data_IF_989307057531
#
_entry.id   IF_989307057531
#
_cell.length_a   1.000
_cell.length_b   1.000
_cell.length_c   1.000
_cell.angle_alpha   90.00
_cell.angle_beta   90.00
_cell.angle_gamma   90.00
#
_symmetry.space_group_name_H-M   'P 1'
#
loop_
_entity.id
_entity.type
_entity.pdbx_description
1 polymer ?
#
# COMPACT_ATOMS: atom_id res chain seq x y z
N UNK A 1 28.87 -25.99 -12.47
CA UNK A 1 28.13 -24.63 -13.11
C UNK A 1 26.48 -24.75 -13.01
N UNK A 2 25.62 -23.61 -12.16
CA UNK A 2 24.28 -24.31 -11.52
C UNK A 2 23.77 -23.37 -12.69
N UNK A 3 23.20 -24.61 -13.48
CA UNK A 3 21.87 -24.14 -14.13
C UNK A 3 20.84 -23.70 -13.76
N UNK A 4 20.88 -22.40 -14.45
CA UNK A 4 19.84 -20.81 -13.78
C UNK A 4 18.16 -22.16 -14.05
N UNK A 5 17.28 -22.18 -13.43
CA UNK A 5 16.30 -23.02 -13.13
C UNK A 5 14.73 -22.05 -14.16
N UNK A 6 14.08 -22.50 -14.99
CA UNK A 6 12.95 -21.96 -15.47
C UNK A 6 12.13 -20.95 -14.68
N UNK A 7 12.23 -21.35 -13.08
CA UNK A 7 11.07 -20.53 -12.14
C UNK A 7 11.95 -19.42 -12.20
N UNK A 8 13.31 -19.36 -11.76
CA UNK A 8 14.21 -17.96 -11.41
C UNK A 8 13.96 -16.89 -12.79
N UNK A 9 14.21 -17.59 -13.94
CA UNK A 9 14.45 -16.36 -15.28
C UNK A 9 13.05 -16.09 -15.17
N UNK A 10 11.83 -16.84 -14.98
CA UNK A 10 10.14 -16.30 -15.28
C UNK A 10 10.48 -14.94 -14.30
N UNK A 11 11.29 -15.26 -13.16
CA UNK A 11 10.37 -14.15 -12.05
C UNK A 11 11.94 -13.09 -12.09
N UNK A 12 12.26 -13.52 -12.39
CA UNK A 12 13.66 -11.62 -12.86
C UNK A 12 12.90 -10.83 -14.04
N UNK A 13 12.69 -12.12 -14.80
CA UNK A 13 11.44 -11.68 -16.36
C UNK A 13 10.30 -10.73 -15.84
N UNK A 14 9.74 -11.19 -14.67
CA UNK A 14 8.40 -9.98 -13.98
C UNK A 14 8.76 -9.17 -13.23
N UNK A 15 9.95 -9.45 -12.10
CA UNK A 15 10.71 -8.24 -11.56
C UNK A 15 11.24 -7.25 -12.08
N UNK A 16 11.37 -6.93 -13.47
CA UNK A 16 12.22 -5.60 -14.08
C UNK A 16 13.57 -5.81 -14.17
N UNK A 17 14.50 -7.01 -13.92
CA UNK A 17 15.74 -7.43 -14.16
C UNK A 17 15.83 -7.50 -16.08
N UNK A 18 16.60 -6.45 -16.72
CA UNK A 18 16.88 -6.19 -17.60
C UNK A 18 17.96 -7.00 -18.20
N UNK A 19 18.75 -8.11 -17.34
CA UNK A 19 19.87 -8.82 -17.68
C UNK A 19 19.49 -9.76 -19.02
N UNK A 20 20.26 -9.94 -20.02
CA UNK A 20 19.74 -10.57 -21.07
C UNK A 20 20.33 -12.23 -20.35
N UNK A 21 19.68 -12.63 -20.10
CA UNK A 21 19.51 -13.97 -19.30
C UNK A 21 18.85 -15.12 -19.89
N UNK A 22 19.78 -16.42 -20.21
CA UNK A 22 19.16 -17.37 -21.20
C UNK A 22 19.76 -18.94 -19.99
N UNK A 23 18.59 -19.57 -20.08
CA UNK A 23 18.43 -21.04 -20.29
C UNK A 23 18.56 -22.33 -20.92
N UNK A 24 18.82 -23.03 -21.07
CA UNK A 24 18.18 -24.47 -21.78
C UNK A 24 16.70 -24.23 -22.54
N UNK A 25 15.81 -24.06 -22.11
CA UNK A 25 14.21 -23.82 -22.01
C UNK A 25 13.73 -21.92 -22.48
N UNK A 26 14.19 -21.14 -21.78
CA UNK A 26 13.70 -19.94 -22.04
C UNK A 26 15.02 -18.62 -21.94
N UNK A 27 14.61 -17.39 -22.63
CA UNK A 27 15.74 -16.65 -22.40
C UNK A 27 15.04 -15.19 -22.55
N UNK A 28 15.21 -14.13 -21.59
CA UNK A 28 14.87 -12.96 -21.33
C UNK A 28 15.80 -12.50 -22.70
N UNK A 29 15.11 -11.70 -23.61
CA UNK A 29 15.89 -10.51 -24.50
C UNK A 29 15.07 -8.98 -24.27
N UNK A 30 16.23 -8.27 -23.93
CA UNK A 30 15.91 -6.71 -23.44
C UNK A 30 15.33 -6.11 -25.34
N UNK A 31 14.72 -5.77 -25.51
CA UNK A 31 14.52 -5.02 -26.80
C UNK A 31 13.97 -3.40 -26.24
N UNK A 32 14.81 -2.22 -26.63
CA UNK A 32 14.65 -0.75 -26.68
C UNK A 32 13.82 -0.46 -24.92
N UNK A 33 12.44 -0.42 -25.41
CA UNK A 33 11.56 -0.11 -23.93
C UNK A 33 10.80 -1.16 -23.26
N UNK A 34 10.70 -2.82 -23.79
CA UNK A 34 10.45 -3.62 -23.49
C UNK A 34 11.16 -4.66 -23.17
N UNK A 35 10.89 -5.59 -22.66
CA UNK A 35 11.57 -7.02 -22.27
C UNK A 35 10.38 -8.28 -22.65
N UNK A 36 11.02 -9.41 -23.63
CA UNK A 36 10.63 -10.25 -24.70
C UNK A 36 11.39 -11.58 -23.53
N UNK A 37 10.16 -12.29 -23.08
CA UNK A 37 10.24 -13.79 -22.71
C UNK A 37 10.46 -14.59 -24.25
N UNK A 38 11.36 -15.48 -24.29
CA UNK A 38 11.38 -16.55 -25.60
C UNK A 38 10.94 -17.80 -25.27
N UNK A 39 10.63 -18.66 -25.33
CA UNK A 39 11.10 -20.07 -25.97
C UNK A 39 12.09 -20.45 -26.43
N UNK A 40 12.51 -22.04 -26.10
CA UNK A 40 13.55 -22.67 -26.96
C UNK A 40 14.01 -23.11 -28.10
N UNK A 41 12.75 -22.88 -28.90
CA UNK A 41 12.37 -22.61 -30.34
C UNK A 41 12.27 -20.85 -30.86
N UNK A 42 12.56 -19.70 -30.10
CA UNK A 42 12.26 -18.44 -30.38
C UNK A 42 10.73 -18.00 -30.10
N UNK A 43 10.44 -18.77 -29.78
CA UNK A 43 8.83 -18.60 -30.16
C UNK A 43 8.40 -17.33 -28.55
N UNK A 44 7.69 -16.27 -29.11
CA UNK A 44 7.23 -15.23 -27.75
C UNK A 44 6.04 -15.87 -27.19
N UNK A 45 6.58 -15.93 -25.79
CA UNK A 45 6.02 -16.17 -24.62
C UNK A 45 4.95 -14.99 -24.26
N UNK A 46 6.06 -13.91 -23.91
CA UNK A 46 5.34 -12.65 -23.34
C UNK A 46 6.19 -11.27 -23.75
N UNK A 47 5.56 -10.45 -23.16
CA UNK A 47 6.36 -8.81 -23.66
C UNK A 47 5.62 -7.87 -22.85
N UNK A 48 6.82 -7.35 -21.52
CA UNK A 48 6.58 -6.91 -20.71
C UNK A 48 7.27 -5.28 -20.82
N UNK A 49 6.25 -4.58 -21.27
CA UNK A 49 6.28 -2.52 -21.38
C UNK A 49 6.51 -1.93 -20.21
N UNK A 50 7.75 -2.14 -19.41
CA UNK A 50 7.85 -1.23 -18.42
C UNK A 50 7.83 -0.16 -18.26
N UNK A 51 8.38 0.56 -19.52
CA UNK A 51 8.19 1.97 -20.23
C UNK A 51 6.30 2.49 -19.40
N UNK A 52 5.38 1.74 -20.24
CA UNK A 52 3.99 1.80 -20.12
C UNK A 52 3.53 2.37 -18.47
N UNK A 53 2.48 3.14 -18.43
CA UNK A 53 1.74 3.61 -16.75
C UNK A 53 0.75 3.19 -17.25
N UNK A 54 0.01 2.27 -16.35
CA UNK A 54 0.45 1.08 -15.45
C UNK A 54 1.98 0.54 -16.25
N UNK A 55 2.97 -0.26 -15.52
CA UNK A 55 3.80 -0.86 -16.16
C UNK A 55 2.63 -2.48 -16.77
N UNK A 56 2.70 -2.85 -17.72
CA UNK A 56 2.07 -4.07 -18.52
C UNK A 56 2.55 -5.55 -19.15
N UNK A 57 1.95 -6.58 -18.86
CA UNK A 57 3.02 -7.49 -19.43
C UNK A 57 1.86 -8.20 -19.98
N UNK A 58 2.38 -8.81 -21.31
CA UNK A 58 1.48 -9.56 -22.08
C UNK A 58 1.51 -10.84 -22.18
N UNK A 59 0.97 -11.64 -22.26
CA UNK A 59 1.42 -13.54 -21.84
C UNK A 59 0.57 -13.96 -23.01
N UNK A 60 1.04 -14.74 -23.96
CA UNK A 60 0.28 -15.86 -24.25
C UNK A 60 -0.11 -16.84 -24.14
N UNK A 61 -1.34 -17.18 -24.39
CA UNK A 61 -2.37 -18.42 -23.85
C UNK A 61 -2.10 -19.71 -24.05
N UNK A 62 -1.98 -20.18 -24.92
CA UNK A 62 -1.73 -21.44 -25.12
C UNK A 62 0.32 -21.21 -25.25
N UNK A 63 1.13 -21.38 -24.13
CA UNK A 63 1.80 -21.67 -23.69
C UNK A 63 2.06 -22.28 -22.51
N UNK A 64 3.25 -23.01 -22.32
CA UNK A 64 3.22 -24.06 -21.48
C UNK A 64 3.65 -23.33 -19.85
N UNK A 65 3.88 -22.08 -19.97
CA UNK A 65 4.59 -21.30 -18.87
C UNK A 65 3.09 -20.59 -18.29
N UNK A 66 2.04 -20.29 -19.16
CA UNK A 66 1.23 -19.43 -18.78
C UNK A 66 0.59 -19.57 -17.57
N UNK A 67 0.31 -20.80 -16.85
CA UNK A 67 -0.45 -20.26 -15.53
C UNK A 67 0.80 -20.40 -14.80
N UNK A 68 2.17 -20.46 -14.61
CA UNK A 68 3.14 -20.47 -13.88
C UNK A 68 3.52 -18.77 -14.03
N UNK A 69 3.46 -18.26 -15.49
CA UNK A 69 3.47 -16.81 -15.69
C UNK A 69 2.20 -16.05 -14.82
N UNK A 70 1.23 -16.47 -14.77
CA UNK A 70 0.01 -15.94 -14.24
C UNK A 70 0.39 -15.83 -12.66
N UNK A 71 0.66 -17.22 -12.40
CA UNK A 71 0.94 -17.13 -10.72
C UNK A 71 1.86 -15.81 -10.19
N UNK A 72 3.19 -16.28 -10.94
CA UNK A 72 3.89 -15.26 -10.88
C UNK A 72 3.55 -13.72 -10.84
N UNK A 73 2.87 -13.49 -12.37
CA UNK A 73 2.56 -11.93 -12.01
C UNK A 73 1.35 -11.66 -10.98
N UNK A 74 0.95 -12.58 -10.54
CA UNK A 74 -0.08 -12.00 -9.51
C UNK A 74 0.70 -11.91 -8.12
N UNK A 75 1.44 -12.48 -7.94
CA UNK A 75 2.55 -12.44 -6.67
C UNK A 75 3.19 -11.36 -6.95
N UNK A 76 3.25 -10.92 -7.64
CA UNK A 76 4.05 -9.55 -8.27
C UNK A 76 3.61 -8.09 -8.73
N UNK A 77 1.69 -8.64 -8.01
CA UNK A 77 1.12 -7.41 -8.02
C UNK A 77 0.53 -6.91 -9.59
N UNK A 78 0.64 -8.01 -10.53
CA UNK A 78 0.34 -7.80 -11.62
C UNK A 78 -1.22 -8.59 -11.96
N UNK A 79 -2.66 -7.46 -12.66
CA UNK A 79 -3.71 -7.70 -12.27
C UNK A 79 -3.79 -8.25 -13.82
N UNK A 80 -4.78 -9.66 -14.08
CA UNK A 80 -5.22 -9.18 -15.41
C UNK A 80 -6.22 -8.55 -15.66
N UNK A 81 -6.01 -8.14 -17.29
CA UNK A 81 -6.90 -6.70 -17.91
C UNK A 81 -7.80 -6.79 -18.96
N UNK A 82 -8.47 -6.60 -19.15
CA UNK A 82 -9.45 -6.59 -20.35
C UNK A 82 -9.15 -8.25 -20.98
N UNK A 83 -10.42 -9.01 -20.63
CA UNK A 83 -10.78 -10.05 -21.16
C UNK A 83 -11.46 -10.04 -21.97
N UNK A 84 -10.62 -10.05 -23.58
CA UNK A 84 -11.65 -10.59 -24.40
C UNK A 84 -11.66 -12.14 -24.53
N UNK A 85 -12.54 -12.68 -24.81
CA UNK A 85 -12.96 -14.04 -24.90
C UNK A 85 -11.86 -14.64 -25.41
N UNK A 86 -11.55 -14.01 -26.59
CA UNK A 86 -10.82 -14.58 -27.83
C UNK A 86 -9.37 -14.16 -27.98
N UNK A 87 -9.21 -13.63 -27.01
CA UNK A 87 -7.73 -13.11 -27.26
C UNK A 87 -6.88 -14.06 -27.06
N UNK A 88 -5.78 -14.05 -28.01
CA UNK A 88 -4.85 -15.03 -27.96
C UNK A 88 -3.41 -14.40 -26.66
N UNK A 89 -3.88 -13.28 -26.77
CA UNK A 89 -2.77 -12.48 -25.56
C UNK A 89 -3.66 -12.49 -24.14
N UNK A 90 -2.99 -12.58 -22.81
CA UNK A 90 -3.51 -12.10 -21.37
C UNK A 90 -2.79 -10.73 -21.35
N UNK A 91 -3.13 -9.85 -21.33
CA UNK A 91 -2.63 -8.63 -20.40
C UNK A 91 -2.80 -8.22 -19.12
N UNK A 92 -1.66 -7.95 -18.39
CA UNK A 92 -1.79 -7.72 -16.92
C UNK A 92 -1.08 -5.98 -17.35
N UNK A 93 -1.71 -5.97 -15.75
CA UNK A 93 -1.10 -4.29 -15.66
C UNK A 93 -1.06 -4.41 -13.84
N UNK A 94 0.39 -3.76 -13.40
CA UNK A 94 0.86 -3.66 -12.44
C UNK A 94 -0.24 -2.54 -11.94
N UNK A 95 -0.65 -2.68 -10.95
CA UNK A 95 -1.65 -2.16 -9.44
C UNK A 95 -1.03 -1.93 -8.55
N UNK A 96 -0.78 -1.10 -7.53
CA UNK A 96 -0.51 -0.87 -6.14
C UNK A 96 -1.83 -1.19 -5.23
N UNK A 97 -1.01 -2.33 -4.62
CA UNK A 97 -2.20 -2.93 -3.67
C UNK A 97 -1.81 -2.62 -2.23
N UNK A 98 -2.79 -1.85 -1.48
CA UNK A 98 -3.25 -1.57 0.32
C UNK A 98 -2.55 -2.78 1.35
N UNK A 99 -1.59 -2.46 1.60
CA UNK A 99 -1.10 -3.37 2.95
C UNK A 99 -2.44 -3.82 3.89
N UNK A 100 -2.01 -5.71 4.07
CA UNK A 100 -3.08 -6.25 4.50
C UNK A 100 -3.75 -6.37 2.84
N UNK A 101 -3.75 -6.98 2.20
CA UNK A 101 -4.44 -7.33 0.91
C UNK A 101 -3.90 -8.07 0.36
N UNK A 102 -4.60 -8.94 -0.32
CA UNK A 102 -4.20 -10.21 -0.94
C UNK A 102 -5.16 -10.02 -2.90
N UNK A 103 -4.54 -9.83 -3.51
CA UNK A 103 -5.05 -10.30 -5.32
C UNK A 103 -6.52 -11.76 -4.88
N UNK A 104 -7.29 -11.53 -5.19
CA UNK A 104 -7.74 -12.76 -5.51
C UNK A 104 -8.52 -12.45 -7.19
N UNK A 105 -7.79 -13.28 -8.03
CA UNK A 105 -8.62 -13.71 -8.99
C UNK A 105 -9.77 -14.89 -9.46
N UNK A 106 -10.69 -14.91 -9.68
CA UNK A 106 -12.01 -15.95 -9.80
C UNK A 106 -13.25 -15.16 -10.70
N UNK A 107 -14.25 -15.94 -10.18
CA UNK A 107 -15.53 -15.61 -11.11
C UNK A 107 -16.11 -14.86 -10.54
N UNK A 108 -17.27 -14.14 -10.75
CA UNK A 108 -17.68 -12.95 -10.12
C UNK A 108 -18.48 -13.48 -9.30
N UNK A 109 -19.26 -14.88 -9.25
CA UNK A 109 -20.27 -15.37 -8.47
C UNK A 109 -19.27 -15.75 -7.03
N UNK A 110 -17.96 -16.11 -7.37
CA UNK A 110 -17.33 -16.26 -5.98
C UNK A 110 -17.20 -14.74 -5.02
N UNK A 111 -16.71 -13.59 -5.88
CA UNK A 111 -17.06 -12.29 -4.96
C UNK A 111 -18.15 -12.26 -3.85
N UNK A 112 -19.72 -12.73 -5.34
CA UNK A 112 -20.64 -12.34 -4.70
C UNK A 112 -20.68 -13.40 -3.14
N UNK A 113 -20.61 -14.10 -3.39
CA UNK A 113 -20.55 -15.28 -2.14
C UNK A 113 -19.75 -14.89 -0.72
N UNK A 114 -18.22 -14.28 -1.44
CA UNK A 114 -17.46 -13.56 -0.48
C UNK A 114 -18.50 -12.22 0.41
N UNK A 115 -18.89 -11.42 -0.58
CA UNK A 115 -19.68 -10.06 0.19
C UNK A 115 -20.68 -10.31 0.90
N UNK A 116 -21.37 -11.74 0.51
CA UNK A 116 -22.32 -12.06 1.04
C UNK A 116 -21.95 -12.53 2.77
N UNK A 117 -21.14 -13.31 3.06
CA UNK A 117 -20.45 -13.66 4.12
C UNK A 117 -20.34 -12.51 4.75
N UNK A 118 -19.88 -11.71 4.41
CA UNK A 118 -18.77 -10.61 5.10
C UNK A 118 -19.92 -9.14 5.92
N UNK A 119 -20.98 -9.33 4.93
CA UNK A 119 -22.22 -8.47 4.60
C UNK A 119 -23.08 -8.91 6.03
N UNK A 120 -23.36 -9.91 6.48
CA UNK A 120 -24.17 -10.80 7.32
C UNK A 120 -23.82 -10.30 8.80
N UNK A 121 -22.19 -10.19 8.72
CA UNK A 121 -21.74 -9.60 9.92
C UNK A 121 -21.55 -8.23 10.00
N UNK A 122 -21.77 -7.28 9.16
CA UNK A 122 -21.54 -5.75 9.42
C UNK A 122 -22.36 -4.98 9.19
N UNK A 123 -24.00 -5.49 9.72
CA UNK A 123 -25.19 -4.73 9.14
C UNK A 123 -25.08 -3.39 9.94
N UNK A 124 -24.14 -3.26 10.98
CA UNK A 124 -23.85 -1.70 11.55
C UNK A 124 -22.92 -0.70 10.99
N UNK A 125 -22.90 -1.43 9.84
CA UNK A 125 -21.22 -0.38 8.83
C UNK A 125 -22.16 -0.24 6.91
N UNK A 126 -22.03 1.03 7.18
CA UNK A 126 -22.38 1.45 5.54
C UNK A 126 -21.70 0.92 4.95
N UNK A 127 -20.03 0.90 4.80
CA UNK A 127 -18.82 0.83 4.14
C UNK A 127 -18.24 -0.71 4.26
N UNK A 128 -18.29 -1.42 3.40
CA UNK A 128 -17.17 -2.75 3.93
C UNK A 128 -15.87 -2.64 3.24
N UNK A 129 -14.87 -2.41 4.25
CA UNK A 129 -13.93 -2.30 3.72
C UNK A 129 -12.55 -3.62 3.46
N UNK A 130 -13.67 -4.93 3.61
CA UNK A 130 -12.95 -6.11 3.67
C UNK A 130 -12.81 -6.15 2.40
N UNK A 131 -13.64 -5.84 1.41
CA UNK A 131 -13.58 -6.12 -0.33
C UNK A 131 -12.94 -5.12 -1.23
N UNK A 132 -12.33 -5.05 -2.37
CA UNK A 132 -12.12 -4.23 -2.94
C UNK A 132 -12.25 -4.93 -4.65
N UNK A 133 -12.80 -3.64 -5.58
CA UNK A 133 -12.75 -3.64 -7.06
C UNK A 133 -12.12 -2.80 -7.84
N UNK A 134 -11.30 -3.44 -8.89
CA UNK A 134 -10.41 -2.79 -9.56
C UNK A 134 -11.70 -1.76 -10.47
N UNK A 135 -12.04 -0.60 -10.24
CA UNK A 135 -12.49 -0.17 -11.64
C UNK A 135 -11.99 1.49 -12.06
N UNK A 136 -11.15 1.63 -13.05
CA UNK A 136 -10.84 2.35 -13.78
C UNK A 136 -9.44 2.81 -13.61
N UNK A 137 -8.73 1.48 -13.49
CA UNK A 137 -7.41 1.91 -12.98
C UNK A 137 -7.21 1.87 -11.26
N UNK A 138 -7.96 2.19 -10.29
CA UNK A 138 -8.06 2.11 -9.04
C UNK A 138 -8.54 1.49 -8.31
N UNK A 139 -8.43 1.10 -6.94
CA UNK A 139 -9.20 0.18 -5.94
C UNK A 139 -9.72 0.78 -5.45
N UNK A 140 -11.58 0.18 -5.16
CA UNK A 140 -12.44 0.82 -4.33
C UNK A 140 -12.94 -0.01 -3.59
N UNK A 141 -13.67 -0.02 -2.62
CA UNK A 141 -14.47 -0.62 -1.71
C UNK A 141 -15.23 -1.04 -2.21
N UNK A 142 -16.09 -2.37 -2.32
CA UNK A 142 -17.57 -2.41 -2.65
C UNK A 142 -18.71 -1.84 -1.60
N UNK A 143 -19.14 -1.40 -1.91
CA UNK A 143 -20.77 -0.58 -1.68
C UNK A 143 -22.07 -1.44 -1.26
N UNK A 144 -22.10 -1.66 -2.45
CA UNK A 144 -22.98 -2.94 -2.32
C UNK A 144 -22.79 -3.87 -3.41
N UNK A 145 -23.90 -5.04 -3.57
CA UNK A 145 -23.81 -6.15 -4.65
C UNK A 145 -25.01 -6.58 -4.67
N UNK A 146 -26.17 -6.63 -5.96
CA UNK A 146 -27.31 -6.83 -6.68
C UNK A 146 -26.89 -7.96 -7.56
N UNK A 147 -27.78 -8.78 -7.38
CA UNK A 147 -27.76 -10.09 -8.73
C UNK A 147 -28.87 -9.97 -9.16
N UNK A 148 -29.27 -9.91 -10.27
CA UNK A 148 -30.19 -9.88 -11.07
C UNK A 148 -30.16 -11.24 -11.93
N UNK A 149 -30.61 -12.23 -12.62
CA UNK A 149 -30.98 -13.05 -13.58
C UNK A 149 -29.30 -14.02 -13.87
N UNK A 150 -28.38 -13.81 -13.17
CA UNK A 150 -26.69 -14.16 -13.27
C UNK A 150 -26.06 -13.01 -13.66
N UNK A 151 -26.41 -12.03 -13.40
CA UNK A 151 -25.97 -10.53 -13.65
C UNK A 151 -25.31 -10.11 -12.65
N UNK A 152 -24.41 -9.43 -11.96
CA UNK A 152 -23.67 -8.70 -10.70
C UNK A 152 -23.71 -7.49 -11.33
N UNK A 153 -24.03 -6.55 -10.25
CA UNK A 153 -24.52 -4.84 -9.79
C UNK A 153 -22.99 -4.69 -9.10
N UNK A 154 -22.12 -4.54 -9.26
CA UNK A 154 -21.21 -3.89 -8.44
C UNK A 154 -20.74 -2.69 -7.85
N UNK A 155 -21.42 -1.60 -7.12
CA UNK A 155 -21.67 -0.50 -6.60
C UNK A 155 -20.34 -0.29 -5.80
N UNK A 156 -20.00 1.02 -6.35
CA UNK A 156 -18.45 1.92 -5.86
C UNK A 156 -18.97 2.96 -5.63
N UNK A 157 -18.08 3.41 -4.71
CA UNK A 157 -17.87 5.62 -4.98
C UNK A 157 -17.57 5.81 -6.65
N UNK A 158 -17.26 5.36 -7.28
CA UNK A 158 -17.12 6.09 -8.90
C UNK A 158 -18.26 5.25 -9.77
N UNK A 159 -19.38 4.46 -8.87
CA UNK A 159 -19.93 4.18 -9.53
C UNK A 159 -20.44 2.51 -9.95
N UNK A 160 -21.71 1.98 -10.58
CA UNK A 160 -21.86 0.76 -10.69
C UNK A 160 -20.98 -0.21 -11.91
N UNK A 161 -20.46 -1.27 -11.38
CA UNK A 161 -19.86 -2.08 -12.84
C UNK A 161 -20.51 -3.58 -12.59
N UNK A 162 -21.28 -3.53 -14.38
CA UNK A 162 -21.75 -4.93 -14.68
C UNK A 162 -20.87 -6.36 -15.06
N UNK A 163 -21.27 -6.80 -13.99
CA UNK A 163 -20.36 -8.39 -14.23
C UNK A 163 -21.57 -10.19 -14.63
N UNK A 164 -21.31 -10.69 -15.47
CA UNK A 164 -21.99 -11.64 -15.04
C UNK A 164 -21.58 -13.31 -14.23
N UNK A 165 -21.99 -13.64 -13.79
CA UNK A 165 -21.87 -14.50 -12.57
C UNK A 165 -20.53 -15.43 -13.45
N UNK A 166 -20.05 -15.54 -14.26
CA UNK A 166 -18.70 -16.20 -15.02
C UNK A 166 -17.65 -15.82 -15.39
N UNK A 167 -18.04 -14.37 -15.24
CA UNK A 167 -16.74 -13.67 -15.81
C UNK A 167 -15.69 -13.83 -14.90
N UNK A 168 -14.78 -13.71 -15.13
CA UNK A 168 -13.46 -13.86 -14.36
C UNK A 168 -13.14 -12.31 -14.21
N UNK A 169 -13.22 -12.46 -13.27
CA UNK A 169 -12.89 -10.90 -12.53
C UNK A 169 -11.68 -10.93 -11.18
N UNK A 170 -10.67 -9.49 -10.82
CA UNK A 170 -10.14 -9.27 -9.87
C UNK A 170 -10.76 -8.48 -8.73
N UNK A 171 -10.61 -9.09 -7.57
CA UNK A 171 -10.80 -8.24 -6.25
C UNK A 171 -9.46 -8.65 -5.11
N UNK A 172 -9.68 -7.24 -4.19
CA UNK A 172 -8.82 -7.86 -3.23
C UNK A 172 -9.66 -8.19 -2.06
N UNK A 173 -8.71 -8.80 -0.72
CA UNK A 173 -9.76 -9.56 0.32
C UNK A 173 -8.76 -9.05 1.05
N UNK A 174 -8.96 -8.40 2.38
CA UNK A 174 -8.52 -8.46 3.27
C UNK A 174 -7.87 -9.61 4.37
N UNK A 175 -6.27 -9.57 4.36
CA UNK A 175 -6.24 -10.77 4.79
C UNK A 175 -6.13 -10.86 6.40
N UNK A 176 -7.04 -11.84 6.87
CA UNK A 176 -7.36 -11.98 8.43
C UNK A 176 -5.67 -12.35 8.90
N UNK A 177 -5.38 -11.28 9.59
CA UNK A 177 -4.46 -11.89 10.96
C UNK A 177 -5.35 -12.34 11.58
N UNK A 178 -5.37 -14.13 11.51
CA UNK A 178 -5.58 -14.66 12.59
C UNK A 178 -5.07 -14.40 13.46
N UNK A 179 -5.15 -13.59 14.50
CA UNK A 179 -4.39 -13.66 15.65
C UNK A 179 -4.97 -14.75 16.88
N UNK A 180 -4.03 -15.60 16.50
CA UNK A 180 -3.92 -16.95 17.33
C UNK A 180 -2.43 -17.06 16.99
N UNK A 181 -1.68 -16.54 16.83
CA UNK A 181 0.19 -16.82 16.82
C UNK A 181 0.54 -15.60 17.17
N UNK A 182 1.51 -15.64 18.63
CA UNK A 182 2.33 -14.55 18.69
C UNK A 182 1.62 -13.20 19.63
N UNK A 183 1.41 -13.19 20.68
CA UNK A 183 1.86 -12.18 21.75
C UNK A 183 3.59 -11.98 21.30
N UNK A 184 3.68 -10.71 20.44
CA UNK A 184 4.87 -10.67 20.24
C UNK A 184 4.71 -9.09 20.12
N UNK A 185 5.19 -8.40 21.38
CA UNK A 185 6.63 -7.87 21.73
C UNK A 185 6.88 -6.39 20.77
N UNK A 186 5.90 -5.57 21.24
CA UNK A 186 6.06 -4.08 21.93
C UNK A 186 6.63 -4.29 23.12
N UNK A 187 7.96 -4.69 23.12
CA UNK A 187 8.78 -4.29 24.02
C UNK A 187 9.71 -3.56 24.04
N UNK A 188 9.34 -2.30 25.03
CA UNK A 188 10.54 -1.37 24.39
C UNK A 188 11.58 -1.57 24.92
N UNK A 189 12.45 -1.22 23.77
CA UNK A 189 13.84 -1.34 24.30
C UNK A 189 14.68 -0.79 25.19
N UNK A 190 14.73 -2.18 26.10
CA UNK A 190 14.93 -2.17 27.82
C UNK A 190 16.47 -1.95 27.71
N UNK A 191 16.52 -0.32 28.09
CA UNK A 191 18.03 0.18 28.19
C UNK A 191 19.23 -1.26 29.37
N UNK A 192 20.04 -1.58 28.15
CA UNK A 192 21.69 -1.97 28.62
C UNK A 192 22.07 -1.36 30.21
N UNK A 193 21.69 -2.32 30.58
CA UNK A 193 22.16 -2.61 32.50
C UNK A 193 23.32 -3.37 32.24
N UNK A 194 25.08 -2.67 32.24
CA UNK A 194 26.00 -3.03 32.31
C UNK A 194 26.13 -3.93 33.64
N UNK A 195 26.69 -4.85 33.53
CA UNK A 195 26.87 -5.92 35.03
C UNK A 195 28.34 -5.46 36.27
N UNK A 196 28.26 -5.06 36.58
CA UNK A 196 29.50 -4.79 37.79
C UNK A 196 30.00 -5.76 38.62
N UNK A 197 30.51 -6.37 38.96
CA UNK A 197 30.72 -7.00 39.88
C UNK A 197 31.07 -6.66 41.04
N UNK A 198 31.09 -7.26 42.72
CA UNK A 198 31.25 -7.11 43.90
C UNK A 198 32.43 -7.59 43.61
N UNK A 199 33.68 -7.09 44.30
CA UNK A 199 34.47 -8.15 45.62
C UNK A 199 34.27 -7.22 47.19
N UNK A 200 34.26 -7.49 48.45
CA UNK A 200 34.26 -8.32 49.55
C UNK A 200 35.38 -6.59 50.48
N UNK A 201 35.30 -6.81 51.39
CA UNK A 201 36.00 -6.15 52.56
C UNK A 201 36.22 -4.86 53.34
N UNK A 202 35.59 -4.94 54.42
CA UNK A 202 35.58 -4.07 55.46
C UNK A 202 37.11 -3.60 56.16
N UNK A 203 37.05 -2.78 57.52
CA UNK A 203 35.93 -1.80 58.22
C UNK A 203 37.17 -0.07 58.72
N UNK A 204 36.29 0.40 58.93
CA UNK A 204 36.40 1.30 60.40
C UNK A 204 35.75 2.45 60.76
N UNK A 205 34.20 2.28 61.13
CA UNK A 205 34.45 3.88 62.59
C UNK A 205 34.33 4.91 61.86
N UNK A 206 33.35 5.45 62.82
CA UNK A 206 32.50 5.90 63.94
C UNK A 206 31.60 7.05 64.33
N UNK A 207 30.41 6.76 65.08
CA UNK A 207 30.05 8.02 65.28
C UNK A 207 28.38 8.79 64.88
N UNK A 208 28.03 8.73 65.73
CA UNK A 208 26.52 9.91 66.29
C UNK A 208 25.86 10.26 65.26
N UNK A 209 24.46 9.88 65.73
CA UNK A 209 23.33 10.34 66.59
C UNK A 209 22.75 11.88 65.58
N UNK A 210 21.75 12.33 66.02
CA UNK A 210 20.34 13.07 64.98
C UNK A 210 20.25 14.36 65.94
N UNK A 211 19.39 14.94 65.46
CA UNK A 211 17.80 15.13 64.58
C UNK A 211 17.63 16.02 64.75
N UNK A 212 15.92 16.62 63.75
CA UNK A 212 15.20 17.33 63.88
C UNK A 212 15.12 17.73 62.92
N UNK A 213 13.43 18.20 62.53
CA UNK A 213 12.48 19.18 62.54
C UNK A 213 11.91 20.30 61.47
N UNK A 214 11.42 20.48 60.94
CA UNK A 214 10.27 20.73 60.48
C UNK A 214 9.39 21.22 59.47
N UNK A 215 8.07 20.89 59.68
CA UNK A 215 6.76 21.51 59.23
C UNK A 215 7.27 22.51 58.61
N UNK A 216 5.85 23.70 58.17
CA UNK A 216 5.06 23.15 56.90
C UNK A 216 4.78 24.53 56.39
N UNK A 217 4.31 24.83 55.19
CA UNK A 217 3.03 25.82 54.61
C UNK A 217 3.32 26.40 53.13
N UNK A 218 2.39 26.70 52.91
CA UNK A 218 2.29 27.47 51.58
C UNK A 218 1.30 27.62 49.92
N UNK A 219 0.29 27.08 50.06
CA UNK A 219 -0.62 27.20 49.43
C UNK A 219 -0.34 29.21 48.88
N UNK A 220 -0.81 29.89 47.76
CA UNK A 220 -1.40 29.43 47.06
C UNK A 220 -1.49 29.97 45.40
N UNK A 221 -3.16 29.58 44.44
CA UNK A 221 -3.23 30.59 43.50
C UNK A 221 -2.84 30.12 41.80
N UNK A 222 -4.16 29.94 41.05
CA UNK A 222 -4.39 29.96 40.10
C UNK A 222 -3.36 29.87 38.76
N UNK A 223 -4.50 29.76 37.11
CA UNK A 223 -4.53 30.03 36.19
C UNK A 223 -3.73 28.74 35.37
N UNK A 224 -4.69 27.59 35.06
CA UNK A 224 -4.60 26.98 33.86
C UNK A 224 -4.89 27.39 32.99
N UNK A 225 -4.19 27.48 32.05
CA UNK A 225 -4.10 28.57 30.45
C UNK A 225 -3.75 27.32 29.41
N UNK A 226 -4.82 26.74 29.41
CA UNK A 226 -5.53 25.73 28.54
C UNK A 226 -5.07 26.35 27.16
N UNK A 227 -3.61 25.89 26.60
CA UNK A 227 -3.11 26.48 25.03
C UNK A 227 -3.74 26.22 24.18
N UNK A 228 -4.72 26.56 23.75
CA UNK A 228 -5.16 26.29 21.90
C UNK A 228 -4.56 25.53 21.08
N UNK A 229 -4.20 24.86 20.94
CA UNK A 229 -3.19 24.59 19.47
C UNK A 229 -4.05 25.52 18.28
N UNK A 230 -3.07 26.42 18.25
CA UNK A 230 -3.31 27.35 16.30
C UNK A 230 -2.88 26.65 15.42
N UNK A 231 -4.14 26.12 14.60
CA UNK A 231 -4.02 26.04 13.38
C UNK A 231 -3.85 26.36 12.06
N UNK A 232 -2.66 26.46 11.27
CA UNK A 232 -2.46 27.12 9.96
C UNK A 232 -3.44 27.25 9.61
N UNK A 233 -3.91 28.50 9.56
CA UNK A 233 -4.97 28.67 8.35
C UNK A 233 -5.36 28.31 6.66
N UNK A 234 -4.13 27.84 5.96
CA UNK A 234 -4.09 27.46 5.02
C UNK A 234 -4.43 25.67 4.98
N UNK A 235 -4.61 25.19 5.56
CA UNK A 235 -5.09 23.88 6.05
C UNK A 235 -6.84 23.85 6.62
N UNK A 236 -7.26 24.80 6.57
CA UNK A 236 -8.49 25.33 7.40
C UNK A 236 -9.80 24.50 6.82
N UNK A 237 -9.74 24.24 5.09
CA UNK A 237 -10.47 23.54 4.61
C UNK A 237 -10.43 21.91 4.64
N UNK A 238 -9.42 21.66 5.53
CA UNK A 238 -9.17 20.04 5.80
C UNK A 238 -9.31 19.60 7.20
N UNK A 239 -8.15 20.20 8.31
CA UNK A 239 -7.96 19.75 9.53
C UNK A 239 -8.23 21.21 10.05
N UNK A 240 -9.25 21.10 11.03
CA UNK A 240 -9.43 21.95 12.27
C UNK A 240 -9.50 21.34 13.43
N UNK A 241 -9.16 21.74 14.73
CA UNK A 241 -8.98 21.41 16.02
C UNK A 241 -10.24 21.75 16.74
N UNK A 242 -11.09 21.33 17.69
CA UNK A 242 -12.15 21.91 18.20
C UNK A 242 -11.97 20.88 19.90
N UNK A 243 -12.23 21.79 20.88
CA UNK A 243 -12.29 21.27 22.42
C UNK A 243 -11.29 19.62 22.29
N UNK A 244 -10.15 20.05 22.16
CA UNK A 244 -8.89 19.11 22.42
C UNK A 244 -8.73 17.97 21.72
N UNK A 245 -9.58 17.82 20.35
CA UNK A 245 -9.90 16.76 19.66
C UNK A 245 -9.34 17.62 17.69
N UNK A 246 -8.62 16.67 16.97
CA UNK A 246 -8.54 16.70 15.92
C UNK A 246 -9.73 16.39 14.83
N UNK A 247 -10.14 17.27 14.05
CA UNK A 247 -10.98 16.68 13.38
C UNK A 247 -10.79 17.10 11.38
N UNK A 248 -10.98 16.17 10.81
CA UNK A 248 -10.14 16.21 9.62
C UNK A 248 -11.85 15.63 8.46
N UNK A 249 -11.95 16.66 7.92
CA UNK A 249 -13.09 16.78 6.12
C UNK A 249 -12.47 16.62 5.59
N UNK A 250 -12.78 15.39 5.27
CA UNK A 250 -12.37 14.42 3.69
C UNK A 250 -13.73 14.56 3.28
N UNK A 251 -13.63 13.90 1.72
CA UNK A 251 -15.16 14.05 1.05
C UNK A 251 -15.52 12.89 1.24
N UNK A 252 -15.64 11.96 2.33
CA UNK A 252 -16.67 11.11 2.98
C UNK A 252 -17.05 11.67 4.43
N UNK A 253 -16.54 13.05 4.49
CA UNK A 253 -17.27 13.11 5.89
C UNK A 253 -16.52 13.66 6.70
N UNK A 254 -16.85 13.74 8.38
CA UNK A 254 -15.88 14.31 9.34
C UNK A 254 -15.18 13.06 9.82
N UNK A 255 -14.02 13.23 9.86
CA UNK A 255 -13.42 11.79 10.45
C UNK A 255 -12.57 12.70 12.14
N UNK A 256 -13.04 12.20 13.15
CA UNK A 256 -12.71 12.64 14.20
C UNK A 256 -11.47 11.58 15.24
N UNK A 257 -10.04 12.34 15.07
CA UNK A 257 -8.99 11.47 15.62
C UNK A 257 -8.76 12.05 17.54
N UNK A 258 -8.96 11.21 17.85
CA UNK A 258 -8.64 11.25 19.47
C UNK A 258 -7.63 10.70 19.55
N UNK A 259 -6.85 11.17 20.99
CA UNK A 259 -5.61 10.27 21.37
C UNK A 259 -4.81 11.15 22.41
N UNK A 260 -4.15 10.78 23.29
CA UNK A 260 -3.91 11.57 24.73
C UNK A 260 -2.21 11.94 24.06
N UNK A 261 -1.54 11.42 23.07
CA UNK A 261 -0.51 12.20 22.67
C UNK A 261 -0.40 12.15 21.12
N UNK A 262 -1.26 13.11 20.57
CA UNK A 262 -1.06 13.14 19.37
C UNK A 262 0.01 14.49 18.92
N UNK A 263 0.65 13.94 18.00
CA UNK A 263 2.21 15.37 17.92
C UNK A 263 1.71 15.36 16.27
N UNK A 264 1.30 16.49 15.94
CA UNK A 264 1.71 16.91 14.13
C UNK A 264 3.21 17.13 13.91
N UNK A 265 3.13 17.03 12.61
CA UNK A 265 4.82 17.19 11.84
C UNK A 265 4.25 18.11 10.95
N UNK A 266 4.98 19.54 11.02
CA UNK A 266 5.03 20.43 9.74
C UNK A 266 6.18 19.55 8.62
N UNK A 267 6.06 19.55 7.84
CA UNK A 267 6.78 19.08 6.65
C UNK A 267 7.17 20.00 6.38
N UNK A 268 8.71 20.72 6.69
CA UNK A 268 9.57 21.15 6.09
C UNK A 268 9.08 21.69 4.54
N UNK A 269 9.27 22.85 4.33
CA UNK A 269 9.07 23.36 2.72
C UNK A 269 10.03 22.91 1.97
N UNK A 270 10.38 22.10 1.25
CA UNK A 270 11.17 21.47 0.16
C UNK A 270 12.58 22.39 -0.44
N UNK A 271 13.59 22.72 0.41
CA UNK A 271 14.40 23.84 -0.19
C UNK A 271 14.56 23.59 -1.25
N UNK A 272 14.21 24.90 -1.69
CA UNK A 272 14.09 25.38 -3.50
C UNK A 272 15.78 25.70 -3.94
N UNK A 273 16.05 24.12 -5.03
CA UNK A 273 17.24 24.11 -6.05
C UNK A 273 17.54 25.14 -6.61
N UNK A 274 19.03 25.86 -6.54
CA UNK A 274 18.61 27.17 -7.36
C UNK A 274 18.94 26.37 -9.05
N UNK A 275 18.01 26.73 -9.62
CA UNK A 275 17.92 26.75 -11.19
C UNK A 275 18.22 28.22 -11.88
N UNK A 276 19.28 27.23 -13.08
CA UNK A 276 20.24 28.10 -13.69
C UNK A 276 19.40 29.57 -14.81
N UNK A 277 20.23 30.31 -14.81
CA UNK A 277 20.12 31.36 -15.73
C UNK A 277 19.33 31.23 -17.43
N UNK A 278 18.34 32.16 -17.20
CA UNK A 278 17.79 32.83 -18.44
C UNK A 278 18.55 32.57 -19.67
N UNK A 279 18.28 32.01 -20.56
CA UNK A 279 18.99 31.86 -21.95
C UNK A 279 17.41 32.94 -22.93
N UNK A 280 17.94 34.31 -22.99
CA UNK A 280 17.13 34.92 -23.51
C UNK A 280 17.27 34.34 -25.08
N UNK A 281 15.97 33.78 -25.84
CA UNK A 281 15.61 33.87 -27.04
C UNK A 281 15.06 35.45 -27.35
N UNK A 282 15.30 35.68 -28.22
CA UNK A 282 14.91 36.83 -28.87
C UNK A 282 13.84 36.53 -29.93
N UNK A 283 12.50 36.89 -29.90
CA UNK A 283 11.51 36.37 -30.80
C UNK A 283 11.52 37.96 -31.32
N UNK A 284 12.04 37.87 -32.66
CA UNK A 284 11.62 39.21 -33.79
C UNK A 284 10.10 39.07 -34.11
N UNK A 285 9.41 39.72 -34.11
CA UNK A 285 8.16 39.74 -34.67
C UNK A 285 8.29 41.22 -35.75
N UNK A 286 8.14 40.43 -37.46
CA UNK A 286 8.12 41.29 -38.30
C UNK A 286 6.40 42.08 -38.22
N UNK A 287 6.26 43.39 -38.07
CA UNK A 287 4.37 43.92 -38.48
C UNK A 287 4.49 44.04 -39.99
N UNK A 288 3.36 43.78 -40.69
CA UNK A 288 2.97 44.32 -41.64
C UNK A 288 2.46 45.52 -42.16
N UNK A 289 2.95 46.44 -42.91
CA UNK A 289 3.04 47.38 -43.60
C UNK A 289 3.03 48.52 -42.54
#
# INVERSE_FOLDING_TARGET
>A
MNSLDDLTLLQWFVSGDASLEANQSLRIQPANNLRQLLGRKGSLLATAYDAALPPRIEVRRHTEYADILHQILVDHHFVPVGQELDSQVLCYAHYPIPEGYRIVYGQARQLWKQWWTHASRLSDRHLQLDLFVLASSQWYPIRDVAINSGTLYIDTLRGETVHHGDDMMVWLEQERCDETDETCFWASPSGQLVPHQLPEQTPAATLTSPPHQSQPSGRPLLDGAVSSATVDSTLAPVVYALDGRVYVQTALGVIVVEGEKLRAYKPAPPMATPRDRATTVATVRQRPR
#
